data_IF_414636319492
#
_entry.id   IF_414636319492
#
_cell.length_a   1.000
_cell.length_b   1.000
_cell.length_c   1.000
_cell.angle_alpha   90.00
_cell.angle_beta   90.00
_cell.angle_gamma   90.00
#
_symmetry.space_group_name_H-M   'P 1'
#
loop_
_entity.id
_entity.type
_entity.pdbx_description
1 polymer ?
#
# COMPACT_ATOMS: atom_id res chain seq x y z
N UNK A 1 -5.83 -28.24 27.67
CA UNK A 1 -4.35 -27.52 27.38
C UNK A 1 -3.62 -28.06 25.93
N UNK A 2 -3.97 -27.74 24.91
CA UNK A 2 -3.30 -27.63 23.69
C UNK A 2 -2.24 -27.34 23.75
N UNK A 3 -1.05 -28.16 23.10
CA UNK A 3 0.60 -27.87 23.40
C UNK A 3 0.61 -26.67 22.34
N UNK A 4 1.68 -26.15 23.24
CA UNK A 4 2.46 -24.59 22.24
C UNK A 4 2.50 -24.61 20.76
N UNK A 5 3.20 -26.05 20.80
CA UNK A 5 3.41 -26.30 19.09
C UNK A 5 2.17 -26.36 18.40
N UNK A 6 1.15 -26.52 18.54
CA UNK A 6 0.31 -26.46 17.32
C UNK A 6 0.10 -25.35 17.33
N UNK A 7 -0.29 -24.18 17.87
CA UNK A 7 -0.50 -22.68 18.15
C UNK A 7 -0.05 -22.26 17.04
N UNK A 8 1.49 -21.62 16.91
CA UNK A 8 2.10 -21.63 16.17
C UNK A 8 2.30 -22.00 15.36
N UNK A 9 2.05 -23.43 14.57
CA UNK A 9 1.82 -24.10 13.56
C UNK A 9 0.43 -23.20 12.89
N UNK A 10 -0.83 -22.96 13.67
CA UNK A 10 -1.71 -22.40 13.25
C UNK A 10 -1.73 -20.76 13.02
N UNK A 11 -0.79 -20.38 13.59
CA UNK A 11 -0.73 -18.44 13.50
C UNK A 11 0.14 -18.40 12.29
N UNK A 12 0.93 -19.39 11.92
CA UNK A 12 1.49 -19.39 10.49
C UNK A 12 0.92 -19.62 9.32
N UNK A 13 -0.22 -20.95 9.51
CA UNK A 13 -1.06 -21.24 8.57
C UNK A 13 -1.64 -19.78 8.21
N UNK A 14 -2.73 -19.42 9.32
CA UNK A 14 -3.44 -18.73 9.12
C UNK A 14 -2.66 -17.25 8.61
N UNK A 15 -1.10 -16.71 8.82
CA UNK A 15 -0.95 -15.83 7.86
C UNK A 15 -0.58 -15.97 6.41
N UNK A 16 0.17 -16.89 6.67
CA UNK A 16 0.29 -17.43 4.81
C UNK A 16 -0.94 -17.87 3.98
N UNK A 17 -2.39 -18.20 4.58
CA UNK A 17 -3.56 -17.87 4.02
C UNK A 17 -3.78 -16.73 3.63
N UNK A 18 -3.82 -15.80 4.64
CA UNK A 18 -3.78 -14.50 4.67
C UNK A 18 -2.83 -13.43 3.59
N UNK A 19 -1.66 -14.27 3.36
CA UNK A 19 -0.85 -13.47 2.31
C UNK A 19 -1.25 -14.06 1.33
N UNK A 20 -1.70 -15.20 1.07
CA UNK A 20 -2.02 -15.62 0.02
C UNK A 20 -3.35 -15.18 -0.95
N UNK A 21 -4.43 -15.25 0.02
CA UNK A 21 -5.63 -14.63 -0.17
C UNK A 21 -5.61 -12.99 -0.84
N UNK A 22 -4.90 -12.19 -0.34
CA UNK A 22 -4.80 -11.16 -0.71
C UNK A 22 -3.38 -10.94 -1.81
N UNK A 23 -2.39 -11.90 -1.89
CA UNK A 23 -1.81 -12.14 -2.88
C UNK A 23 -2.21 -12.23 -4.54
N UNK A 24 -3.08 -13.32 -4.27
CA UNK A 24 -4.18 -13.27 -5.09
C UNK A 24 -5.00 -12.63 -5.40
N UNK A 25 -5.72 -11.73 -4.78
CA UNK A 25 -6.43 -10.75 -5.10
C UNK A 25 -5.59 -9.34 -5.90
N UNK A 26 -4.59 -9.30 -5.87
CA UNK A 26 -3.91 -8.16 -6.46
C UNK A 26 -3.41 -8.84 -8.03
N UNK A 27 -3.76 -10.03 -8.38
CA UNK A 27 -3.95 -10.31 -9.96
C UNK A 27 -5.24 -9.52 -10.49
N UNK A 28 -6.15 -9.56 -9.75
CA UNK A 28 -7.32 -9.03 -10.06
C UNK A 28 -7.16 -7.03 -10.42
N UNK A 29 -6.35 -7.20 -9.64
CA UNK A 29 -5.99 -5.31 -9.34
C UNK A 29 -5.06 -5.02 -10.88
N UNK A 30 -3.58 -5.39 -10.29
CA UNK A 30 -2.31 -4.79 -10.83
C UNK A 30 -2.19 -5.25 -11.96
N UNK A 31 -2.47 -6.49 -13.04
CA UNK A 31 -1.72 -6.67 -14.26
C UNK A 31 -2.23 -5.79 -15.59
N UNK A 32 -3.24 -5.03 -15.27
CA UNK A 32 -3.62 -4.36 -16.25
C UNK A 32 -2.20 -2.85 -16.11
N UNK A 33 -1.83 -2.83 -15.35
CA UNK A 33 -0.80 -1.74 -15.48
C UNK A 33 0.75 -2.22 -15.85
N UNK A 34 0.73 -3.59 -16.49
CA UNK A 34 1.77 -4.13 -17.16
C UNK A 34 1.11 -3.69 -18.70
N UNK A 35 0.26 -3.25 -18.79
CA UNK A 35 0.00 -3.15 -20.44
C UNK A 35 0.76 -1.61 -20.98
N UNK A 36 0.80 -0.96 -22.04
CA UNK A 36 1.32 0.23 -21.90
C UNK A 36 -0.05 0.93 -23.00
N UNK A 37 -0.85 -0.13 -23.69
CA UNK A 37 -2.00 0.71 -24.15
C UNK A 37 -1.69 2.05 -25.04
N UNK A 38 -0.41 1.61 -26.40
CA UNK A 38 -0.25 2.83 -26.82
C UNK A 38 -1.15 2.68 -27.85
N UNK A 39 -1.60 1.91 -28.37
CA UNK A 39 -2.78 1.93 -29.67
C UNK A 39 -4.11 2.17 -29.50
N UNK A 40 -4.26 2.57 -28.17
CA UNK A 40 -5.82 3.46 -27.54
C UNK A 40 -5.78 4.71 -27.23
N UNK A 41 -4.82 5.27 -27.89
CA UNK A 41 -4.87 7.00 -28.16
C UNK A 41 -4.58 7.64 -26.89
N UNK A 42 -5.33 8.93 -26.74
CA UNK A 42 -5.48 9.48 -25.77
C UNK A 42 -7.12 9.84 -25.30
N UNK A 43 -7.40 9.61 -23.71
CA UNK A 43 -8.73 10.23 -23.07
C UNK A 43 -8.81 11.57 -23.45
N UNK A 44 -10.34 12.46 -23.32
CA UNK A 44 -10.80 13.20 -23.71
C UNK A 44 -9.80 14.17 -22.07
N UNK A 45 -9.37 15.70 -22.81
CA UNK A 45 -8.30 16.44 -21.16
C UNK A 45 -6.51 15.90 -22.00
N UNK A 46 -6.92 15.55 -23.09
CA UNK A 46 -5.23 14.52 -23.68
C UNK A 46 -5.13 13.74 -22.52
N UNK A 47 -5.32 12.43 -22.39
CA UNK A 47 -4.52 12.04 -20.61
C UNK A 47 -4.39 11.04 -21.29
N UNK A 48 -3.37 10.21 -21.25
CA UNK A 48 -3.05 8.60 -22.02
C UNK A 48 -3.74 8.09 -21.07
N UNK A 49 -4.59 6.80 -22.29
CA UNK A 49 -5.66 5.78 -22.00
C UNK A 49 -5.06 5.15 -20.49
N UNK A 50 -3.48 4.67 -20.59
CA UNK A 50 -3.25 4.09 -19.36
C UNK A 50 -3.32 4.80 -17.96
N UNK A 51 -3.34 6.03 -17.81
CA UNK A 51 -3.01 7.14 -16.73
C UNK A 51 -4.78 7.26 -16.52
N UNK A 52 -5.83 7.32 -17.38
CA UNK A 52 -7.14 7.20 -17.37
C UNK A 52 -7.78 6.24 -16.64
N UNK A 53 -7.42 5.11 -17.06
CA UNK A 53 -7.29 3.75 -16.56
C UNK A 53 -6.83 3.36 -14.70
N UNK A 54 -5.65 3.83 -14.73
CA UNK A 54 -5.68 3.83 -13.40
C UNK A 54 -6.30 5.31 -12.27
N UNK A 55 -6.03 6.16 -12.77
CA UNK A 55 -7.23 6.83 -12.40
C UNK A 55 -8.94 6.89 -11.68
N UNK A 56 -9.34 6.25 -12.99
CA UNK A 56 -10.26 5.30 -12.78
C UNK A 56 -10.00 4.67 -11.93
N UNK A 57 -9.69 3.65 -12.07
CA UNK A 57 -9.30 2.31 -10.74
C UNK A 57 -9.25 3.01 -9.21
N UNK A 58 -8.32 4.01 -9.36
CA UNK A 58 -7.93 4.46 -7.98
C UNK A 58 -9.18 5.63 -7.27
N UNK A 59 -9.86 5.73 -8.00
CA UNK A 59 -11.42 6.86 -7.37
C UNK A 59 -12.23 5.54 -7.11
N UNK A 60 -12.71 4.45 -7.79
CA UNK A 60 -13.62 3.04 -7.42
C UNK A 60 -13.02 2.43 -6.49
N UNK A 61 -11.29 2.20 -6.20
CA UNK A 61 -11.14 1.58 -4.33
C UNK A 61 -11.11 2.89 -3.80
N UNK A 62 -10.68 4.15 -3.68
CA UNK A 62 -11.29 5.01 -2.71
C UNK A 62 -12.60 5.14 -2.36
N UNK A 63 -13.20 5.15 -3.02
CA UNK A 63 -14.74 5.13 -2.78
C UNK A 63 -15.72 3.93 -1.91
N UNK A 64 -14.66 2.71 -2.55
CA UNK A 64 -14.65 1.55 -1.65
C UNK A 64 -14.34 1.39 -0.37
N UNK A 65 -13.41 2.21 0.23
CA UNK A 65 -13.11 2.61 1.69
C UNK A 65 -13.90 2.96 2.07
N UNK A 66 -14.69 4.36 1.62
CA UNK A 66 -15.81 4.61 1.99
C UNK A 66 -16.83 3.98 2.95
N UNK A 67 -17.32 3.16 1.82
CA UNK A 67 -18.10 2.12 1.84
C UNK A 67 -18.02 0.86 2.73
N UNK A 68 -16.84 0.70 2.36
CA UNK A 68 -16.05 -0.60 3.33
C UNK A 68 -16.05 -0.39 5.14
N UNK A 69 -16.07 1.14 5.35
CA UNK A 69 -16.75 1.19 6.70
C UNK A 69 -17.30 0.24 7.18
N UNK A 70 -19.06 0.83 7.03
CA UNK A 70 -19.63 0.29 6.97
C UNK A 70 -20.10 -0.90 7.05
N UNK A 71 -19.78 -1.25 5.56
CA UNK A 71 -20.07 -2.98 5.08
C UNK A 71 -19.45 -3.98 6.24
N UNK A 72 -18.36 -3.87 6.17
CA UNK A 72 -16.85 -4.66 7.04
C UNK A 72 -17.11 -4.56 8.47
N UNK A 73 -17.83 -3.17 9.15
CA UNK A 73 -18.27 -3.11 10.73
C UNK A 73 -19.40 -4.03 10.88
N UNK A 74 -20.66 -3.83 9.99
CA UNK A 74 -21.60 -4.85 9.82
C UNK A 74 -21.45 -5.87 9.68
N UNK A 75 -20.29 -6.56 8.90
CA UNK A 75 -20.34 -7.82 8.32
C UNK A 75 -19.60 -8.65 9.52
N UNK A 76 -20.86 -9.71 9.83
CA UNK A 76 -20.10 -10.65 10.67
C UNK A 76 -19.34 -11.69 10.58
N UNK A 77 -19.04 -12.82 10.81
CA UNK A 77 -17.54 -13.66 11.16
C UNK A 77 -18.25 -14.74 9.81
N UNK A 78 -19.58 -15.00 9.79
CA UNK A 78 -20.03 -15.99 8.63
C UNK A 78 -20.23 -15.36 7.38
N UNK A 79 -19.80 -16.06 5.87
CA UNK A 79 -20.09 -15.57 4.92
C UNK A 79 -18.65 -14.56 4.58
N UNK A 80 -17.67 -14.79 5.27
CA UNK A 80 -16.78 -13.48 4.46
C UNK A 80 -16.13 -13.83 3.54
N UNK A 81 -15.85 -15.13 3.53
CA UNK A 81 -15.08 -16.14 2.31
C UNK A 81 -15.96 -15.95 1.14
N UNK A 82 -17.43 -16.09 1.26
CA UNK A 82 -18.56 -16.05 0.30
C UNK A 82 -18.47 -14.41 -0.50
N UNK A 83 -18.52 -13.62 0.63
CA UNK A 83 -17.76 -12.06 0.42
C UNK A 83 -16.65 -11.95 -0.58
N UNK A 84 -15.69 -11.94 0.07
CA UNK A 84 -14.64 -12.22 -0.76
C UNK A 84 -14.70 -13.01 -2.09
N UNK A 85 -15.07 -13.98 -2.19
CA UNK A 85 -15.60 -13.99 -3.60
C UNK A 85 -16.17 -13.50 -4.38
N UNK A 86 -17.99 -12.81 -3.83
CA UNK A 86 -18.28 -12.26 -4.66
C UNK A 86 -17.96 -11.03 -5.01
N UNK A 87 -17.20 -10.47 -4.22
CA UNK A 87 -16.33 -8.88 -4.79
C UNK A 87 -15.27 -9.64 -5.38
N UNK A 88 -14.12 -9.98 -5.63
CA UNK A 88 -13.73 -10.62 -6.71
C UNK A 88 -14.19 -11.09 -8.16
N UNK A 89 -15.56 -11.65 -7.59
CA UNK A 89 -16.12 -12.07 -9.17
C UNK A 89 -16.65 -10.76 -9.75
N UNK A 90 -17.04 -9.68 -9.57
CA UNK A 90 -17.71 -8.71 -9.53
C UNK A 90 -16.26 -7.97 -10.17
N UNK A 91 -15.63 -7.78 -9.55
CA UNK A 91 -14.28 -7.03 -10.13
C UNK A 91 -13.76 -7.59 -11.15
N UNK A 92 -13.77 -9.16 -11.65
CA UNK A 92 -13.24 -9.63 -12.44
C UNK A 92 -14.18 -10.14 -13.60
N UNK A 93 -15.61 -9.88 -13.48
CA UNK A 93 -16.56 -9.13 -14.63
C UNK A 93 -15.95 -8.09 -15.58
N UNK A 94 -15.46 -6.83 -14.66
CA UNK A 94 -15.28 -6.02 -14.80
C UNK A 94 -14.54 -5.99 -15.51
N UNK A 95 -13.44 -6.96 -15.30
CA UNK A 95 -12.11 -6.94 -16.65
C UNK A 95 -12.22 -7.64 -17.90
N UNK A 96 -13.31 -8.90 -17.73
CA UNK A 96 -13.82 -9.50 -18.69
C UNK A 96 -14.48 -8.37 -19.72
N UNK A 97 -15.39 -7.64 -18.92
CA UNK A 97 -16.15 -6.27 -19.85
C UNK A 97 -15.06 -5.45 -20.52
N UNK A 98 -13.98 -4.73 -19.34
CA UNK A 98 -12.75 -4.27 -20.48
C UNK A 98 -12.07 -4.86 -22.03
N UNK A 99 -12.53 -6.30 -21.51
CA UNK A 99 -11.49 -7.19 -22.60
C UNK A 99 -12.48 -7.22 -24.16
N UNK A 100 -13.73 -6.91 -23.75
CA UNK A 100 -15.05 -7.11 -24.87
C UNK A 100 -15.43 -5.52 -25.38
N UNK A 101 -15.55 -4.58 -24.38
CA UNK A 101 -16.47 -3.62 -24.64
C UNK A 101 -15.15 -2.42 -25.69
N UNK A 102 -15.75 -1.50 -26.15
CA UNK A 102 -14.86 -0.45 -26.89
C UNK A 102 -14.14 0.38 -25.93
N UNK A 103 -13.05 0.89 -26.41
CA UNK A 103 -12.38 1.43 -25.38
C UNK A 103 -12.48 2.76 -24.81
N UNK A 104 -13.63 3.33 -25.21
CA UNK A 104 -14.85 4.36 -24.44
C UNK A 104 -14.75 4.12 -23.30
N UNK A 105 -15.13 2.87 -23.28
CA UNK A 105 -15.58 2.49 -21.99
C UNK A 105 -14.55 1.93 -20.77
N UNK A 106 -13.48 1.68 -21.43
CA UNK A 106 -12.55 1.37 -20.39
C UNK A 106 -12.31 1.63 -18.81
N UNK A 107 -12.20 3.30 -18.93
CA UNK A 107 -12.20 3.96 -17.53
C UNK A 107 -13.43 3.30 -16.42
N UNK A 108 -14.59 2.80 -17.37
CA UNK A 108 -15.85 2.95 -16.51
C UNK A 108 -15.61 1.60 -15.88
N UNK A 109 -14.87 0.46 -16.62
CA UNK A 109 -14.87 -1.15 -16.20
C UNK A 109 -13.57 -0.98 -15.13
N UNK A 110 -12.73 -0.15 -15.35
CA UNK A 110 -11.16 0.02 -14.59
C UNK A 110 -11.76 1.05 -12.96
N UNK A 111 -13.28 1.22 -13.10
CA UNK A 111 -13.72 2.11 -11.91
C UNK A 111 -14.64 0.99 -11.21
N UNK A 112 -14.79 0.27 -11.85
CA UNK A 112 -16.24 -0.90 -11.43
C UNK A 112 -15.05 -2.29 -10.93
N UNK A 113 -14.07 -2.00 -11.28
CA UNK A 113 -12.83 -3.24 -11.09
C UNK A 113 -12.43 -3.01 -9.67
N UNK A 114 -12.27 -1.58 -9.60
CA UNK A 114 -11.17 -0.74 -8.11
C UNK A 114 -12.32 -1.31 -7.16
N UNK A 115 -13.61 -0.28 -7.47
CA UNK A 115 -14.85 -0.56 -6.20
C UNK A 115 -14.99 -1.95 -5.09
N UNK A 116 -14.54 -3.01 -5.58
CA UNK A 116 -15.26 -4.01 -4.57
C UNK A 116 -14.01 -4.59 -4.21
N UNK A 117 -12.90 -4.08 -4.91
CA UNK A 117 -11.85 -4.61 -4.25
C UNK A 117 -11.06 -3.68 -3.57
N UNK A 118 -11.49 -2.66 -3.53
CA UNK A 118 -11.01 -2.12 -1.91
C UNK A 118 -11.44 -2.16 -0.55
N UNK A 119 -12.40 -3.26 -0.24
CA UNK A 119 -13.47 -3.76 0.67
C UNK A 119 -12.14 -5.41 0.90
N UNK A 120 -11.29 -5.76 0.24
CA UNK A 120 -10.61 -7.24 0.37
C UNK A 120 -9.96 -7.17 1.02
N UNK A 121 -9.41 -6.25 1.79
CA UNK A 121 -8.21 -6.03 2.91
C UNK A 121 -8.80 -6.15 4.00
N UNK A 122 -9.90 -5.20 4.10
CA UNK A 122 -10.79 -5.42 5.68
C UNK A 122 -11.22 -6.79 6.01
N UNK A 123 -11.96 -7.54 4.73
CA UNK A 123 -12.25 -8.58 4.99
C UNK A 123 -11.04 -9.81 5.06
N UNK A 124 -9.86 -9.77 4.74
CA UNK A 124 -9.12 -10.55 5.01
C UNK A 124 -8.26 -10.45 6.30
N UNK A 125 -8.22 -9.43 6.60
CA UNK A 125 -7.60 -8.47 7.85
C UNK A 125 -8.85 -8.87 9.20
N UNK A 126 -9.93 -9.20 8.87
CA UNK A 126 -10.49 -9.60 9.91
C UNK A 126 -10.91 -10.86 10.27
N UNK A 127 -10.61 -11.88 9.30
CA UNK A 127 -10.00 -12.61 9.79
C UNK A 127 -8.76 -13.41 11.18
N UNK A 128 -7.80 -12.36 10.55
CA UNK A 128 -6.57 -12.30 11.59
C UNK A 128 -6.51 -11.25 12.29
N UNK A 129 -7.69 -10.27 12.95
CA UNK A 129 -8.26 -9.17 13.70
C UNK A 129 -8.06 -9.90 15.04
N UNK A 130 -7.89 -9.50 16.00
CA UNK A 130 -8.47 -9.67 17.07
C UNK A 130 -6.87 -11.01 18.20
N UNK A 131 -6.21 -11.66 17.40
CA UNK A 131 -5.25 -12.86 17.78
C UNK A 131 -3.94 -11.92 18.29
N UNK A 132 -3.57 -12.62 19.05
CA UNK A 132 -2.29 -11.80 19.78
C UNK A 132 -1.18 -11.64 18.89
N UNK A 133 -1.33 -12.08 17.84
CA UNK A 133 -0.23 -11.58 17.19
C UNK A 133 -1.19 -10.94 15.37
N UNK A 134 -1.58 -10.20 15.75
CA UNK A 134 -1.86 -9.41 14.68
C UNK A 134 -1.07 -8.66 13.94
N UNK A 135 0.03 -8.17 14.61
CA UNK A 135 0.88 -6.84 14.18
C UNK A 135 1.72 -8.00 13.44
N UNK A 136 2.21 -9.10 13.48
CA UNK A 136 2.67 -9.79 12.68
C UNK A 136 2.30 -9.98 11.70
N UNK A 137 0.60 -10.45 11.71
CA UNK A 137 -0.28 -10.88 10.44
C UNK A 137 -0.56 -9.30 9.53
N UNK A 138 -0.43 -8.25 10.33
CA UNK A 138 -0.72 -6.79 9.42
C UNK A 138 0.62 -6.77 8.56
N UNK A 139 1.64 -6.95 8.80
CA UNK A 139 2.87 -6.73 9.03
C UNK A 139 3.25 -8.02 7.70
N UNK A 140 2.71 -9.27 7.70
CA UNK A 140 2.86 -10.20 6.39
C UNK A 140 1.70 -9.49 5.08
N UNK A 141 0.57 -9.15 6.12
CA UNK A 141 0.05 -8.74 4.50
C UNK A 141 0.43 -7.20 4.13
N UNK A 142 1.29 -6.35 4.71
CA UNK A 142 1.75 -5.44 4.09
C UNK A 142 3.32 -5.77 3.24
N UNK A 143 3.79 -6.99 3.66
CA UNK A 143 4.66 -8.15 2.46
C UNK A 143 3.92 -8.07 1.67
N UNK A 144 2.59 -8.62 1.49
CA UNK A 144 2.33 -9.69 0.26
C UNK A 144 1.73 -8.39 -0.58
N UNK A 145 1.55 -6.98 -0.20
CA UNK A 145 1.30 -6.41 -1.50
C UNK A 145 2.72 -5.92 -2.23
N UNK A 146 3.77 -5.14 -1.45
CA UNK A 146 4.75 -5.54 -2.36
C UNK A 146 5.47 -6.15 -3.24
N UNK A 147 5.20 -7.32 -2.74
CA UNK A 147 5.89 -8.75 -3.59
C UNK A 147 4.72 -9.13 -4.80
N UNK A 148 3.12 -8.59 -4.10
CA UNK A 148 2.22 -9.38 -5.22
C UNK A 148 2.35 -8.32 -6.58
N UNK A 149 2.81 -7.37 -6.57
CA UNK A 149 2.50 -5.90 -7.73
C UNK A 149 3.68 -6.40 -8.53
N UNK A 150 4.54 -7.00 -7.67
CA UNK A 150 6.04 -7.27 -9.29
C UNK A 150 5.88 -8.64 -9.40
N UNK A 151 5.30 -9.97 -9.10
CA UNK A 151 4.71 -11.04 -9.25
C UNK A 151 3.84 -11.15 -10.45
N UNK A 152 2.87 -10.45 -10.17
CA UNK A 152 1.59 -10.47 -10.88
C UNK A 152 1.91 -9.61 -12.17
N UNK A 153 2.73 -8.54 -12.49
CA UNK A 153 3.01 -8.03 -13.53
C UNK A 153 3.71 -8.97 -14.37
N UNK A 154 4.60 -9.88 -13.42
CA UNK A 154 5.57 -10.67 -14.33
C UNK A 154 4.78 -11.88 -14.78
N UNK A 155 3.83 -12.12 -14.60
CA UNK A 155 2.75 -13.46 -14.75
C UNK A 155 2.38 -12.66 -16.41
N UNK A 156 2.00 -11.03 -16.27
CA UNK A 156 0.93 -10.33 -16.84
C UNK A 156 1.77 -10.73 -18.26
N UNK A 157 3.18 -10.04 -18.10
CA UNK A 157 4.06 -9.63 -19.32
C UNK A 157 3.92 -11.11 -20.29
N UNK A 158 4.17 -12.04 -19.04
CA UNK A 158 4.48 -13.50 -19.68
C UNK A 158 3.37 -13.99 -20.55
N UNK A 159 1.89 -13.52 -20.44
CA UNK A 159 1.27 -14.30 -20.83
C UNK A 159 0.31 -13.14 -22.29
N UNK A 160 1.81 -12.07 -22.08
CA UNK A 160 1.06 -11.03 -23.51
C UNK A 160 2.41 -12.03 -24.63
N UNK A 161 3.61 -12.07 -23.63
CA UNK A 161 4.54 -13.03 -24.58
C UNK A 161 4.00 -14.15 -25.40
N UNK A 162 2.86 -15.02 -24.83
CA UNK A 162 2.17 -15.84 -24.90
C UNK A 162 1.01 -15.55 -26.04
N UNK A 163 0.62 -14.49 -26.92
CA UNK A 163 0.06 -14.04 -27.40
C UNK A 163 -1.06 -13.39 -26.55
N UNK A 164 -1.41 -13.15 -25.51
CA UNK A 164 -2.60 -12.74 -24.84
C UNK A 164 -2.95 -11.33 -24.79
N UNK A 165 -3.84 -10.69 -25.58
CA UNK A 165 -4.02 -9.02 -25.68
C UNK A 165 -3.46 -8.30 -24.86
N UNK A 166 -3.19 -6.88 -24.75
CA UNK A 166 -3.31 -6.03 -23.29
C UNK A 166 -4.70 -5.88 -22.55
N UNK A 167 -5.32 -5.83 -23.62
CA UNK A 167 -7.07 -6.09 -22.99
C UNK A 167 -7.06 -6.94 -22.37
N UNK A 168 -7.20 -8.66 -22.39
CA UNK A 168 -7.39 -9.50 -22.20
C UNK A 168 -6.58 -9.83 -21.28
N UNK A 169 -5.37 -9.63 -20.91
CA UNK A 169 -3.95 -9.69 -19.89
C UNK A 169 -4.74 -10.07 -18.78
N UNK A 170 -5.55 -8.72 -18.56
CA UNK A 170 -5.75 -8.29 -16.87
C UNK A 170 -6.67 -9.88 -16.30
N UNK A 171 -8.11 -10.23 -17.79
CA UNK A 171 -8.41 -11.07 -17.12
C UNK A 171 -7.87 -12.74 -16.78
N UNK A 172 -7.26 -13.06 -17.52
CA UNK A 172 -6.54 -14.53 -17.84
C UNK A 172 -5.67 -14.37 -16.88
N UNK A 173 -4.69 -13.15 -16.83
CA UNK A 173 -3.68 -12.77 -15.44
C UNK A 173 -4.63 -13.24 -13.89
N UNK A 174 -5.67 -12.63 -13.89
CA UNK A 174 -6.86 -13.06 -12.58
C UNK A 174 -7.05 -14.31 -12.11
N UNK A 175 -7.80 -14.75 -13.33
CA UNK A 175 -8.26 -16.37 -12.99
C UNK A 175 -6.61 -17.40 -12.82
N UNK A 176 -5.53 -17.35 -13.29
CA UNK A 176 -4.47 -17.73 -13.13
C UNK A 176 -4.31 -18.02 -11.56
N UNK A 177 -4.43 -16.96 -10.69
CA UNK A 177 -4.41 -17.36 -9.41
C UNK A 177 -5.57 -17.51 -8.31
N UNK A 178 -6.58 -17.58 -8.87
CA UNK A 178 -7.89 -18.26 -8.40
C UNK A 178 -7.81 -19.85 -7.60
N UNK A 179 -6.81 -20.76 -8.06
CA UNK A 179 -6.89 -21.49 -7.07
C UNK A 179 -6.00 -21.23 -5.89
N UNK A 180 -5.03 -20.25 -6.12
CA UNK A 180 -4.11 -19.74 -4.51
C UNK A 180 -5.14 -19.39 -3.64
N UNK A 181 -6.14 -18.27 -4.49
CA UNK A 181 -6.94 -17.64 -3.71
C UNK A 181 -7.99 -18.61 -3.09
N UNK A 182 -8.79 -19.70 -4.15
CA UNK A 182 -9.70 -20.46 -2.94
C UNK A 182 -9.05 -21.32 -2.37
N UNK A 183 -7.84 -21.85 -2.49
CA UNK A 183 -7.17 -22.63 -1.50
C UNK A 183 -6.78 -21.85 -0.16
N UNK A 184 -6.33 -20.31 -0.12
CA UNK A 184 -6.13 -19.61 0.58
C UNK A 184 -7.33 -19.17 1.94
N UNK A 185 -8.68 -19.05 0.64
CA UNK A 185 -10.32 -18.84 1.33
C UNK A 185 -10.42 -20.15 2.06
N UNK A 186 -10.39 -21.36 1.84
CA UNK A 186 -10.73 -22.66 2.11
C UNK A 186 -10.15 -22.78 3.63
N UNK A 187 -8.50 -22.08 3.71
CA UNK A 187 -7.65 -22.58 5.33
C UNK A 187 -8.82 -21.47 6.18
N UNK A 188 -8.68 -20.15 5.21
CA UNK A 188 -9.08 -19.16 6.17
C UNK A 188 -10.48 -19.46 6.69
N UNK A 189 -11.65 -19.95 6.33
CA UNK A 189 -12.61 -20.87 7.00
C UNK A 189 -12.53 -21.31 7.64
N UNK A 190 -11.38 -22.13 7.49
CA UNK A 190 -11.09 -23.25 8.64
C UNK A 190 -10.07 -22.66 10.23
N UNK A 191 -9.87 -21.42 9.90
CA UNK A 191 -9.27 -20.92 10.98
C UNK A 191 -10.11 -20.88 12.16
N UNK A 192 -9.77 -21.32 13.25
CA UNK A 192 -10.78 -21.12 15.07
C UNK A 192 -10.96 -19.86 15.47
N UNK A 193 -12.45 -19.63 16.06
CA UNK A 193 -12.48 -18.36 16.39
C UNK A 193 -11.21 -17.65 17.41
N UNK A 194 -10.93 -16.27 17.64
CA UNK A 194 -9.98 -15.88 18.69
C UNK A 194 -10.35 -16.36 20.12
N UNK A 195 -9.28 -16.92 21.02
CA UNK A 195 -9.57 -17.65 22.19
C UNK A 195 -9.60 -16.53 23.20
N UNK A 196 -9.92 -16.66 24.01
CA UNK A 196 -10.30 -15.60 25.74
C UNK A 196 -9.30 -14.85 26.31
N UNK A 197 -7.64 -15.37 25.90
CA UNK A 197 -6.81 -14.82 25.76
C UNK A 197 -6.16 -13.67 24.68
N UNK A 198 -6.89 -14.22 23.44
CA UNK A 198 -6.68 -13.24 22.44
C UNK A 198 -7.55 -11.86 22.59
N UNK A 199 -8.73 -11.97 23.71
CA UNK A 199 -9.27 -11.15 24.22
C UNK A 199 -9.05 -10.31 24.95
N UNK A 200 -8.37 -11.11 25.79
CA UNK A 200 -8.16 -10.18 27.46
C UNK A 200 -6.51 -9.27 27.00
N UNK A 201 -5.66 -9.99 26.38
CA UNK A 201 -4.52 -8.85 25.97
C UNK A 201 -4.92 -8.05 25.03
N UNK A 202 -6.12 -7.38 24.71
CA UNK A 202 -6.44 -6.49 23.56
C UNK A 202 -7.10 -5.51 24.85
N UNK A 203 -6.40 -4.04 24.63
CA UNK A 203 -7.42 -2.32 24.57
C UNK A 203 -7.69 -2.45 23.85
N UNK A 204 -9.42 -2.32 23.91
CA UNK A 204 -10.49 -1.96 23.66
C UNK A 204 -10.08 -0.37 22.69
N UNK A 205 -10.52 -0.55 21.73
CA UNK A 205 -10.37 0.75 20.24
C UNK A 205 -11.53 1.31 20.40
N UNK A 206 -11.97 2.18 21.66
CA UNK A 206 -12.69 3.04 21.47
C UNK A 206 -12.94 3.79 20.57
N UNK A 207 -14.11 3.83 19.40
CA UNK A 207 -13.82 5.55 18.66
C UNK A 207 -14.12 6.71 18.69
N UNK A 208 -13.39 6.51 18.43
CA UNK A 208 -13.37 8.71 19.08
C UNK A 208 -14.83 9.45 18.74
N UNK A 209 -15.28 9.86 19.26
CA UNK A 209 -16.64 10.86 19.07
C UNK A 209 -16.11 12.16 17.93
N UNK A 210 -16.90 13.04 17.72
CA UNK A 210 -17.01 13.87 16.65
C UNK A 210 -16.26 14.81 17.42
N UNK A 211 -16.80 15.57 18.41
CA UNK A 211 -16.32 16.62 19.25
C UNK A 211 -14.60 16.10 19.83
N UNK A 212 -14.31 15.15 19.78
CA UNK A 212 -12.54 14.65 20.14
C UNK A 212 -11.77 14.84 19.22
N UNK A 213 -12.50 14.28 17.69
CA UNK A 213 -11.66 14.42 16.92
C UNK A 213 -11.22 16.36 16.29
N UNK A 214 -12.31 16.81 16.21
CA UNK A 214 -12.35 18.30 16.10
C UNK A 214 -11.57 18.84 17.21
N UNK A 215 -11.42 18.61 18.50
CA UNK A 215 -10.20 19.30 19.37
C UNK A 215 -8.82 18.40 18.73
N UNK A 216 -8.79 17.40 18.76
CA UNK A 216 -7.21 16.55 18.41
C UNK A 216 -7.31 17.45 17.70
N UNK A 217 -7.69 17.62 16.45
CA UNK A 217 -7.32 18.08 15.24
C UNK A 217 -7.04 19.44 15.11
N UNK A 218 -7.65 20.25 16.10
CA UNK A 218 -7.40 21.81 16.75
C UNK A 218 -6.17 22.10 17.46
N UNK A 219 -5.80 20.64 18.51
CA UNK A 219 -4.41 21.09 18.96
C UNK A 219 -3.05 20.52 18.32
N UNK A 220 -3.37 19.11 17.23
CA UNK A 220 -2.32 18.56 16.39
C UNK A 220 -2.28 18.39 15.37
N UNK A 221 -3.83 19.32 14.56
CA UNK A 221 -3.49 19.02 13.33
C UNK A 221 -2.56 19.68 12.14
N UNK A 222 -1.62 20.56 12.79
CA UNK A 222 -0.45 21.02 11.88
C UNK A 222 0.91 20.00 11.54
N UNK A 223 1.07 19.88 12.60
CA UNK A 223 2.00 18.80 13.13
C UNK A 223 1.82 17.41 12.26
N UNK A 224 0.84 17.09 12.34
CA UNK A 224 0.01 16.28 11.30
C UNK A 224 -0.01 16.13 10.10
N UNK A 225 -0.44 17.15 9.86
CA UNK A 225 -0.51 18.07 8.40
C UNK A 225 0.55 18.10 7.94
N UNK A 226 1.96 18.46 8.34
CA UNK A 226 3.44 18.44 7.60
C UNK A 226 3.93 16.55 7.84
N UNK A 227 3.25 15.91 8.94
CA UNK A 227 3.75 14.22 8.52
C UNK A 227 2.97 13.79 7.86
N UNK A 228 2.00 13.90 7.28
CA UNK A 228 1.05 13.40 6.34
C UNK A 228 1.06 13.98 5.04
N UNK A 229 1.89 15.10 4.82
CA UNK A 229 2.09 15.60 3.75
C UNK A 229 3.77 14.84 3.04
N UNK A 230 4.16 14.46 4.02
CA UNK A 230 5.27 13.40 3.49
C UNK A 230 4.78 12.37 3.01
N UNK A 231 4.03 11.43 3.96
CA UNK A 231 3.22 10.26 3.73
C UNK A 231 2.53 10.63 2.41
N UNK A 232 1.84 11.20 1.55
CA UNK A 232 1.07 11.73 0.30
C UNK A 232 2.27 11.68 -0.72
N UNK A 233 3.27 12.14 -0.90
CA UNK A 233 4.07 12.59 -0.93
C UNK A 233 4.65 10.93 -1.66
N UNK A 234 5.32 10.08 -0.35
CA UNK A 234 5.66 9.11 -0.86
C UNK A 234 5.20 8.02 -1.47
N UNK A 235 3.32 8.16 -1.29
CA UNK A 235 2.29 7.31 -1.30
C UNK A 235 2.29 7.77 -2.91
N UNK A 236 2.34 8.56 -3.48
CA UNK A 236 2.52 8.96 -5.12
C UNK A 236 3.87 8.88 -5.43
N UNK A 237 4.57 8.91 -5.30
CA UNK A 237 5.59 8.45 -5.90
C UNK A 237 5.79 6.77 -5.66
N UNK A 238 5.59 6.16 -4.64
CA UNK A 238 5.47 4.78 -4.83
C UNK A 238 4.44 4.24 -5.89
N UNK A 239 3.00 5.02 -6.45
CA UNK A 239 2.23 4.42 -6.63
C UNK A 239 2.41 4.33 -7.89
N UNK A 240 3.29 5.57 -9.07
CA UNK A 240 3.94 5.86 -9.79
C UNK A 240 5.25 4.89 -10.31
N UNK A 241 5.73 4.96 -9.31
CA UNK A 241 6.87 3.57 -9.81
C UNK A 241 6.14 2.33 -9.80
N UNK A 242 5.73 2.09 -9.11
CA UNK A 242 4.51 1.01 -9.18
C UNK A 242 3.81 0.86 -10.98
N UNK A 243 3.08 1.42 -11.16
CA UNK A 243 2.34 1.48 -12.15
C UNK A 243 2.94 1.85 -13.17
N UNK A 244 4.04 2.56 -13.44
CA UNK A 244 4.95 2.78 -14.57
C UNK A 244 6.27 1.99 -14.77
N UNK A 245 6.47 0.89 -14.09
CA UNK A 245 7.30 0.12 -14.07
C UNK A 245 8.09 0.02 -15.17
N UNK A 246 6.87 -0.55 -16.41
CA UNK A 246 6.89 -1.37 -17.41
C UNK A 246 7.60 -0.11 -18.52
N UNK A 247 7.14 1.19 -18.45
CA UNK A 247 7.96 1.81 -18.77
C UNK A 247 9.28 2.52 -18.13
N UNK A 248 9.61 2.74 -17.01
CA UNK A 248 10.80 2.70 -16.65
C UNK A 248 11.77 1.52 -16.90
N UNK A 249 11.36 0.44 -16.84
CA UNK A 249 11.92 -1.24 -17.39
C UNK A 249 12.33 -0.66 -18.91
N UNK A 250 11.67 -0.29 -19.92
CA UNK A 250 12.17 -0.40 -20.96
C UNK A 250 12.71 0.81 -21.53
N UNK A 251 12.59 2.22 -20.47
CA UNK A 251 13.38 3.39 -20.56
C UNK A 251 14.93 2.96 -20.12
N UNK A 252 15.26 2.33 -19.50
CA UNK A 252 16.45 1.80 -19.17
C UNK A 252 17.09 0.43 -19.69
N UNK A 253 16.25 0.08 -21.01
CA UNK A 253 16.62 -1.14 -22.08
C UNK A 253 16.41 -2.36 -21.20
N UNK A 254 15.39 -2.48 -20.52
CA UNK A 254 14.93 -4.24 -19.76
C UNK A 254 12.90 -4.24 -20.16
N UNK A 255 12.96 -3.67 -21.51
CA UNK A 255 11.31 -3.71 -22.36
C UNK A 255 11.58 -5.73 -22.28
N UNK A 256 10.23 -5.72 -22.25
CA UNK A 256 9.67 -7.39 -22.20
C UNK A 256 10.28 -8.18 -21.30
N UNK A 257 11.24 -7.81 -20.02
CA UNK A 257 11.88 -8.80 -19.36
C UNK A 257 10.74 -9.12 -18.16
N UNK A 258 10.06 -10.04 -18.72
CA UNK A 258 9.28 -10.34 -17.73
C UNK A 258 9.75 -11.06 -15.82
N UNK A 259 10.75 -11.02 -15.90
CA UNK A 259 11.36 -11.74 -14.60
C UNK A 259 11.63 -10.52 -13.99
N UNK A 260 11.56 -9.21 -14.42
CA UNK A 260 12.70 -8.15 -13.76
C UNK A 260 11.78 -7.71 -13.04
N UNK A 261 10.78 -7.53 -13.02
CA UNK A 261 9.62 -7.03 -11.71
C UNK A 261 9.33 -7.73 -10.54
N UNK A 262 9.81 -9.12 -10.59
CA UNK A 262 9.65 -10.02 -9.42
C UNK A 262 10.60 -9.91 -8.67
N UNK A 263 12.11 -9.79 -9.54
CA UNK A 263 13.49 -9.75 -9.03
C UNK A 263 13.88 -8.68 -8.48
N UNK A 264 13.00 -7.26 -8.79
CA UNK A 264 13.26 -6.16 -8.10
C UNK A 264 12.41 -6.05 -6.93
N UNK A 265 11.09 -6.27 -6.93
CA UNK A 265 10.55 -6.47 -5.89
C UNK A 265 10.84 -7.49 -4.46
N UNK A 266 11.03 -8.68 -4.58
CA UNK A 266 11.38 -9.60 -4.07
C UNK A 266 12.66 -8.99 -2.74
N UNK A 267 13.76 -8.25 -3.67
CA UNK A 267 14.65 -7.81 -2.47
C UNK A 267 14.13 -6.53 -1.82
N UNK A 268 13.10 -5.63 -2.46
CA UNK A 268 12.66 -4.55 -1.86
C UNK A 268 11.27 -5.20 -0.22
N UNK A 269 10.98 -6.09 -0.94
CA UNK A 269 9.82 -6.39 0.15
C UNK A 269 10.66 -7.08 1.42
N UNK A 270 11.78 -7.77 1.03
CA UNK A 270 12.24 -7.94 2.35
C UNK A 270 13.35 -7.39 3.39
N UNK A 271 13.87 -6.31 2.91
CA UNK A 271 14.65 -5.02 2.88
C UNK A 271 13.17 -3.82 4.29
N UNK A 272 12.13 -3.58 3.38
CA UNK A 272 11.10 -3.23 3.94
C UNK A 272 10.88 -3.96 5.27
N UNK A 273 10.40 -5.35 5.72
CA UNK A 273 10.11 -5.92 6.58
C UNK A 273 11.23 -6.24 7.29
N UNK A 274 12.35 -6.22 6.84
CA UNK A 274 13.19 -6.52 7.62
C UNK A 274 12.94 -4.45 8.62
N UNK A 275 13.49 -3.64 8.13
CA UNK A 275 13.19 -2.61 8.60
C UNK A 275 11.81 -2.19 9.51
N UNK A 276 10.85 -2.72 9.14
CA UNK A 276 9.31 -2.85 10.60
C UNK A 276 9.89 -3.68 11.06
N UNK A 277 10.02 -5.03 11.21
CA UNK A 277 10.78 -5.86 11.79
C UNK A 277 11.26 -5.46 13.01
N UNK A 278 12.51 -4.55 12.70
CA UNK A 278 13.66 -4.02 13.94
C UNK A 278 12.48 -2.93 14.76
N UNK A 279 11.57 -1.93 14.12
CA UNK A 279 11.48 -1.07 14.42
C UNK A 279 10.22 -1.52 15.56
N UNK A 280 9.83 -3.23 15.62
CA UNK A 280 8.59 -3.66 16.27
C UNK A 280 9.57 -3.96 17.87
N UNK A 281 10.81 -4.37 17.37
CA UNK A 281 12.00 -4.57 18.85
C UNK A 281 11.42 -3.18 19.64
N UNK A 282 11.46 -2.33 19.46
CA UNK A 282 11.60 -0.63 20.35
C UNK A 282 10.24 -0.67 21.22
N UNK A 283 10.47 -1.39 22.27
CA UNK A 283 9.18 -1.26 23.28
C UNK A 283 8.60 0.11 23.78
N UNK A 284 9.98 1.03 24.18
CA UNK A 284 9.32 2.10 24.18
C UNK A 284 8.68 3.11 23.10
N UNK A 285 7.07 3.46 23.50
CA UNK A 285 6.44 4.22 22.91
C UNK A 285 7.02 5.52 22.18
N UNK A 286 7.75 6.26 22.91
CA UNK A 286 8.34 7.78 22.44
C UNK A 286 9.81 6.99 21.50
N UNK A 287 10.46 6.10 22.09
CA UNK A 287 11.45 6.09 21.32
C UNK A 287 11.43 5.16 20.02
N UNK A 288 10.23 4.32 19.82
CA UNK A 288 9.55 3.71 19.04
C UNK A 288 9.54 5.16 17.58
N UNK A 289 8.11 5.79 18.05
CA UNK A 289 7.73 7.19 17.35
C UNK A 289 9.46 7.44 16.42
N UNK A 290 10.25 7.88 17.33
CA UNK A 290 11.70 8.74 16.81
C UNK A 290 12.53 7.65 15.86
N UNK A 291 12.29 6.62 16.59
CA UNK A 291 13.04 5.73 15.58
C UNK A 291 12.05 5.11 13.78
N UNK A 292 10.91 5.53 14.17
CA UNK A 292 10.33 5.67 12.99
C UNK A 292 10.29 6.70 12.15
N UNK A 293 10.72 8.33 12.55
CA UNK A 293 11.18 9.24 11.92
C UNK A 293 12.52 9.26 11.26
N UNK A 294 13.64 8.47 11.76
CA UNK A 294 14.96 7.79 11.52
C UNK A 294 14.35 6.94 10.40
N UNK A 295 13.54 6.20 10.40
CA UNK A 295 13.70 5.24 9.55
C UNK A 295 12.76 5.88 8.14
N UNK A 296 12.39 6.63 8.05
CA UNK A 296 11.73 7.61 7.44
C UNK A 296 12.77 8.61 6.24
N UNK A 297 13.51 9.25 6.98
CA UNK A 297 14.85 9.69 6.70
C UNK A 297 15.62 9.09 5.95
N UNK A 298 15.75 7.59 6.51
CA UNK A 298 16.35 6.86 6.18
C UNK A 298 16.20 6.14 4.94
N UNK A 299 14.91 6.25 4.63
CA UNK A 299 14.12 5.63 3.60
C UNK A 299 14.84 6.68 2.41
N UNK A 300 14.19 7.78 2.70
CA UNK A 300 13.96 9.53 2.02
C UNK A 300 15.90 9.58 1.51
N UNK A 301 17.07 9.29 2.48
CA UNK A 301 18.11 9.13 1.62
C UNK A 301 18.50 8.34 0.77
N UNK A 302 17.78 7.21 1.10
CA UNK A 302 18.19 6.14 0.22
C UNK A 302 17.79 6.22 -1.03
N UNK A 303 16.52 6.97 -1.15
CA UNK A 303 15.64 7.61 -2.58
C UNK A 303 16.35 8.26 -3.52
N UNK A 304 16.70 9.37 -3.17
CA UNK A 304 17.66 10.27 -3.43
C UNK A 304 19.19 10.11 -3.40
N UNK A 305 20.12 9.27 -2.43
CA UNK A 305 21.64 8.84 -2.79
C UNK A 305 21.53 8.10 -3.80
N UNK A 306 20.76 6.81 -3.91
CA UNK A 306 20.07 5.70 -4.94
C UNK A 306 19.97 6.33 -6.49
N UNK A 307 19.27 7.38 -6.55
CA UNK A 307 19.00 8.33 -7.83
C UNK A 307 20.13 8.68 -7.93
N UNK A 308 20.75 9.81 -7.24
CA UNK A 308 22.18 10.19 -7.24
C UNK A 308 23.21 9.10 -7.89
N UNK A 309 23.19 8.04 -7.19
CA UNK A 309 24.23 7.46 -7.63
C UNK A 309 24.01 6.61 -9.10
N UNK A 310 22.40 6.27 -9.55
CA UNK A 310 22.17 5.81 -10.72
C UNK A 310 22.77 6.74 -12.05
N UNK A 311 22.25 8.11 -11.77
CA UNK A 311 22.88 9.32 -13.02
C UNK A 311 24.38 9.67 -13.00
N UNK A 312 24.90 9.19 -11.55
CA UNK A 312 26.34 9.34 -11.92
C UNK A 312 27.13 7.65 -12.41
N UNK A 313 25.87 7.06 -13.22
CA UNK A 313 26.46 5.98 -13.56
C UNK A 313 27.36 4.50 -12.79
N UNK A 314 27.41 4.91 -11.09
CA UNK A 314 27.41 4.23 -9.93
C UNK A 314 26.99 2.49 -10.22
N UNK A 315 25.17 3.14 -10.23
CA UNK A 315 24.33 1.98 -9.79
C UNK A 315 23.83 1.71 -11.16
N UNK A 316 23.53 0.23 -11.22
CA UNK A 316 22.95 -0.49 -12.75
C UNK A 316 21.45 -0.11 -12.09
N UNK A 317 20.45 -0.19 -13.37
CA UNK A 317 19.09 -0.22 -13.45
C UNK A 317 18.78 -1.26 -12.34
N UNK A 318 18.96 -2.41 -12.12
CA UNK A 318 18.22 -3.12 -11.24
C UNK A 318 18.50 -2.55 -10.09
N UNK A 319 19.94 -1.97 -9.49
CA UNK A 319 19.92 -2.12 -8.02
C UNK A 319 19.29 -0.63 -7.55
N UNK A 320 19.37 0.66 -8.80
CA UNK A 320 18.70 1.68 -8.31
C UNK A 320 16.96 1.52 -8.36
N UNK A 321 16.23 0.21 -9.05
CA UNK A 321 15.12 0.39 -8.95
C UNK A 321 15.06 -0.76 -7.66
N UNK A 322 15.67 -1.48 -6.95
CA UNK A 322 15.95 -2.07 -5.95
C UNK A 322 16.23 -0.68 -4.84
N UNK A 323 16.85 0.01 -4.64
CA UNK A 323 17.14 1.17 -3.43
C UNK A 323 16.03 2.08 -3.87
N UNK A 324 15.53 2.96 -4.69
CA UNK A 324 14.25 3.54 -4.51
C UNK A 324 13.19 2.50 -4.09
N UNK A 325 12.78 1.54 -4.48
CA UNK A 325 11.89 0.90 -3.92
C UNK A 325 12.19 0.50 -2.53
N UNK A 326 12.62 -0.17 -2.24
CA UNK A 326 13.25 -0.15 -0.32
C UNK A 326 13.11 1.52 0.06
N UNK A 327 14.01 2.27 0.06
CA UNK A 327 13.52 3.25 0.29
C UNK A 327 12.00 3.57 0.17
N UNK A 328 11.21 4.29 -0.66
CA UNK A 328 10.04 4.61 -0.80
C UNK A 328 9.24 3.66 0.23
N UNK A 329 9.22 2.32 0.56
CA UNK A 329 8.47 1.56 1.46
C UNK A 329 8.88 1.34 2.66
N UNK A 330 10.09 1.85 2.95
CA UNK A 330 10.63 1.94 4.30
C UNK A 330 10.06 3.71 4.84
N UNK A 331 9.96 4.36 3.79
CA UNK A 331 9.74 5.89 4.65
C UNK A 331 8.06 5.64 4.51
N UNK A 332 7.31 4.77 3.46
CA UNK A 332 5.90 4.26 3.57
C UNK A 332 4.95 3.94 4.83
N UNK A 333 6.29 2.65 5.07
CA UNK A 333 5.36 1.52 6.16
C UNK A 333 5.15 1.86 6.83
N UNK A 334 5.72 2.60 7.90
CA UNK A 334 5.75 3.06 9.39
C UNK A 334 4.38 3.84 9.55
N UNK A 335 3.35 4.29 8.51
CA UNK A 335 2.10 5.17 8.65
C UNK A 335 1.42 3.89 8.63
N UNK A 336 0.92 3.21 8.29
CA UNK A 336 0.11 2.20 7.93
C UNK A 336 0.19 1.30 9.10
N UNK A 337 1.45 0.94 9.83
CA UNK A 337 1.37 0.16 10.81
C UNK A 337 1.54 0.29 12.26
N UNK A 338 1.90 1.05 12.48
CA UNK A 338 2.75 1.88 13.64
C UNK A 338 2.63 3.22 14.48
N UNK A 339 3.38 3.76 13.19
CA UNK A 339 3.40 5.56 13.43
C UNK A 339 2.22 6.44 14.43
N UNK A 340 0.82 5.94 13.84
CA UNK A 340 -0.14 7.02 14.48
C UNK A 340 -0.40 6.04 15.75
N UNK A 341 -0.35 4.67 16.09
CA UNK A 341 -0.68 4.00 17.42
C UNK A 341 0.34 4.57 18.05
N UNK A 342 1.66 4.36 17.95
CA UNK A 342 2.94 5.04 18.80
C UNK A 342 3.35 6.36 19.32
N UNK A 343 2.60 7.71 18.40
CA UNK A 343 1.77 8.74 18.02
C UNK A 343 1.23 9.29 19.25
N UNK A 344 0.15 8.44 18.90
CA UNK A 344 -0.85 8.91 20.36
C UNK A 344 -0.63 7.95 21.60
N UNK A 345 -0.34 7.03 21.66
CA UNK A 345 0.61 6.60 22.54
C UNK A 345 1.38 7.70 23.72
N UNK A 346 2.03 8.46 22.52
CA UNK A 346 3.49 8.64 23.12
C UNK A 346 2.64 10.08 23.59
N UNK A 347 1.55 10.95 22.76
CA UNK A 347 0.51 12.07 23.53
C UNK A 347 -0.02 11.80 24.65
N UNK A 348 -0.01 10.38 25.22
CA UNK A 348 -0.78 10.34 26.31
C UNK A 348 -2.25 10.75 26.69
N UNK A 349 -3.05 10.99 25.63
CA UNK A 349 -4.52 11.32 24.93
C UNK A 349 -4.91 10.01 24.12
N UNK A 350 -5.97 9.86 24.80
CA UNK A 350 -7.28 8.91 24.05
C UNK A 350 -7.36 9.92 22.37
N UNK A 351 -6.71 8.65 21.32
CA UNK A 351 -6.90 8.75 20.11
C UNK A 351 -7.12 7.46 19.52
N UNK A 352 -7.85 7.71 17.87
CA UNK A 352 -8.33 6.26 17.39
C UNK A 352 -7.27 6.56 16.25
N UNK A 353 -6.19 5.53 16.01
CA UNK A 353 -5.23 5.69 14.74
C UNK A 353 -5.37 5.65 13.55
N UNK A 354 -6.69 4.32 13.79
CA UNK A 354 -7.69 4.01 12.51
C UNK A 354 -7.99 5.36 11.63
N UNK A 355 -8.38 6.73 12.83
CA UNK A 355 -9.58 7.90 11.99
C UNK A 355 -7.78 8.49 11.44
N UNK A 356 -6.58 8.48 12.04
CA UNK A 356 -5.41 9.33 11.47
C UNK A 356 -4.63 8.46 9.93
N UNK A 357 -5.04 6.80 10.03
CA UNK A 357 -4.85 6.10 9.00
C UNK A 357 -4.99 6.40 7.92
N UNK A 358 -6.96 6.35 7.90
CA UNK A 358 -8.21 7.01 7.02
C UNK A 358 -7.60 8.24 6.51
N UNK A 359 -7.30 8.98 7.20
CA UNK A 359 -6.85 10.46 6.76
C UNK A 359 -6.07 10.90 5.84
N UNK A 360 -4.68 10.41 6.31
CA UNK A 360 -3.74 9.80 5.60
C UNK A 360 -4.04 8.76 4.18
N UNK A 361 -4.58 7.82 4.12
CA UNK A 361 -4.62 6.69 3.56
C UNK A 361 -5.46 7.76 1.85
N UNK A 362 -6.58 8.19 2.08
CA UNK A 362 -7.43 9.60 1.50
C UNK A 362 -6.92 10.28 0.81
N UNK A 363 -6.01 10.97 1.84
CA UNK A 363 -5.14 12.07 1.23
C UNK A 363 -3.95 11.63 0.27
N UNK A 364 -3.35 10.35 0.48
CA UNK A 364 -2.17 9.96 -0.31
C UNK A 364 -2.82 9.30 -1.67
N UNK A 365 -3.86 9.23 -1.66
CA UNK A 365 -4.88 8.75 -2.69
C UNK A 365 -5.43 10.05 -3.96
N UNK A 366 -5.46 10.83 -3.49
CA UNK A 366 -5.54 12.08 -4.35
C UNK A 366 -4.26 12.80 -4.11
N UNK A 367 -3.10 12.33 -3.12
CA UNK A 367 -1.73 13.01 -4.12
C UNK A 367 -1.17 11.73 -5.27
N UNK A 368 -1.38 10.54 -5.67
CA UNK A 368 -1.42 9.56 -6.31
C UNK A 368 -2.15 10.07 -7.83
N UNK A 369 -3.41 10.54 -7.67
CA UNK A 369 -4.59 11.19 -8.95
C UNK A 369 -3.98 12.31 -8.94
N UNK A 370 -3.31 13.69 -8.40
CA UNK A 370 -2.91 14.35 -8.56
C UNK A 370 -1.38 14.49 -9.51
N UNK A 371 -0.32 13.63 -9.30
CA UNK A 371 0.60 13.44 -9.47
C UNK A 371 0.13 12.64 -10.62
N UNK A 372 -0.36 12.14 -11.06
CA UNK A 372 -0.93 11.98 -12.52
C UNK A 372 -1.41 12.83 -13.45
N UNK A 373 -2.17 13.51 -12.92
CA UNK A 373 -2.48 14.87 -13.66
C UNK A 373 -1.71 15.97 -13.69
N UNK A 374 -0.42 16.27 -13.20
CA UNK A 374 0.44 16.88 -12.75
C UNK A 374 1.44 16.54 -14.55
N UNK A 375 1.58 15.25 -14.51
CA UNK A 375 2.24 14.83 -15.61
C UNK A 375 1.40 14.85 -17.10
N UNK A 376 0.10 14.26 -16.73
CA UNK A 376 -0.57 14.25 -17.94
C UNK A 376 -1.18 15.81 -18.79
N UNK A 377 -0.75 16.51 -17.89
CA UNK A 377 -1.34 17.51 -18.28
C UNK A 377 -0.31 18.99 -17.86
N UNK A 378 0.76 18.98 -17.04
CA UNK A 378 1.66 20.24 -17.16
C UNK A 378 3.04 19.56 -17.84
N UNK A 379 3.13 18.31 -17.38
CA UNK A 379 4.69 17.70 -17.79
C UNK A 379 4.70 16.61 -19.33
N UNK A 380 3.72 17.16 -19.80
CA UNK A 380 3.37 16.10 -20.94
C UNK A 380 4.61 15.81 -21.74
N UNK A 381 5.80 16.49 -22.51
CA UNK A 381 6.75 16.18 -22.76
C UNK A 381 8.05 15.49 -22.04
N UNK A 382 7.50 15.41 -20.79
CA UNK A 382 8.89 14.93 -20.04
C UNK A 382 9.01 13.74 -20.58
N UNK A 383 9.93 12.65 -20.47
CA UNK A 383 9.53 10.98 -20.79
C UNK A 383 9.35 10.60 -19.37
N UNK A 384 9.31 9.02 -19.17
CA UNK A 384 8.95 8.73 -17.33
C UNK A 384 9.92 8.62 -16.82
N UNK A 385 10.92 8.24 -17.14
CA UNK A 385 12.52 7.97 -16.60
C UNK A 385 12.78 9.56 -16.06
N UNK A 386 12.90 9.94 -16.95
CA UNK A 386 13.57 11.53 -16.61
C UNK A 386 12.23 12.53 -14.98
N UNK A 387 10.88 12.24 -15.49
CA UNK A 387 10.49 12.69 -14.53
C UNK A 387 9.91 12.12 -13.22
N UNK A 388 10.11 10.93 -13.02
CA UNK A 388 10.83 9.56 -12.03
C UNK A 388 11.79 10.32 -11.36
N UNK A 389 12.80 10.45 -11.71
CA UNK A 389 14.30 10.43 -11.65
C UNK A 389 14.20 12.38 -10.32
N UNK A 390 13.81 13.27 -11.22
CA UNK A 390 13.32 14.42 -11.03
C UNK A 390 12.03 14.56 -9.35
N UNK A 391 11.14 14.10 -9.89
CA UNK A 391 10.10 13.34 -8.50
C UNK A 391 10.95 12.40 -7.21
N UNK A 392 11.87 11.87 -7.54
CA UNK A 392 12.56 11.22 -6.23
C UNK A 392 13.60 12.63 -5.84
N UNK A 393 14.05 12.84 -6.24
CA UNK A 393 14.89 14.13 -5.58
C UNK A 393 13.85 14.87 -4.79
N UNK A 394 13.13 15.58 -5.26
CA UNK A 394 11.97 16.45 -4.75
C UNK A 394 11.08 15.30 -3.63
N UNK A 395 10.60 14.50 -3.57
CA UNK A 395 10.29 13.46 -3.00
C UNK A 395 11.66 13.64 -1.34
N UNK A 396 12.63 13.22 -1.87
CA UNK A 396 13.62 12.94 -0.86
C UNK A 396 13.83 14.02 -0.19
N UNK A 397 13.52 15.53 -0.59
CA UNK A 397 14.11 16.41 -0.25
C UNK A 397 13.02 16.55 0.93
N UNK A 398 11.81 17.06 0.46
CA UNK A 398 10.72 17.16 1.32
C UNK A 398 10.20 16.35 2.42
N UNK A 399 10.44 14.95 1.79
CA UNK A 399 10.54 14.10 3.38
C UNK A 399 11.15 14.16 3.99
N UNK A 400 12.55 14.28 4.10
CA UNK A 400 13.30 14.65 4.72
C UNK A 400 12.69 15.84 6.06
N UNK A 401 12.66 16.76 4.91
CA UNK A 401 12.32 18.09 5.64
C UNK A 401 11.26 18.48 6.71
N UNK A 402 10.07 18.20 5.90
CA UNK A 402 8.99 17.61 6.84
C UNK A 402 9.16 16.68 8.02
N UNK A 403 10.18 15.62 7.64
CA UNK A 403 10.05 14.45 8.80
C UNK A 403 11.03 15.12 10.24
N UNK A 404 11.86 16.03 9.64
CA UNK A 404 13.04 16.32 10.59
C UNK A 404 11.72 18.11 11.56
N UNK A 405 11.42 18.44 10.64
CA UNK A 405 10.09 19.33 11.55
C UNK A 405 9.08 18.95 12.46
N UNK A 406 8.82 17.27 11.84
CA UNK A 406 8.03 16.85 12.60
C UNK A 406 8.43 16.17 14.27
N UNK A 407 9.76 15.66 13.83
CA UNK A 407 10.49 15.03 14.55
C UNK A 407 10.85 16.31 15.86
N UNK A 408 11.36 17.18 15.44
CA UNK A 408 11.61 18.67 15.87
C UNK A 408 10.16 19.08 17.01
N UNK A 409 9.00 19.09 16.29
CA UNK A 409 7.98 19.24 17.38
C UNK A 409 7.90 18.34 18.35
N UNK A 410 7.63 16.79 18.14
CA UNK A 410 7.27 16.47 19.15
C UNK A 410 8.66 15.75 20.61
N UNK A 411 10.35 16.51 20.20
CA UNK A 411 11.35 16.73 20.95
C UNK A 411 10.73 17.86 22.19
N UNK A 412 10.50 18.83 21.12
CA UNK A 412 10.08 20.18 22.02
C UNK A 412 8.86 20.04 22.81
N UNK A 413 8.56 19.52 22.78
CA UNK A 413 6.61 18.68 23.63
C UNK A 413 7.19 18.02 24.46
N UNK A 414 7.82 17.24 24.63
CA UNK A 414 8.76 16.56 25.66
C UNK A 414 9.05 17.23 26.48
N UNK A 415 10.36 18.35 26.16
CA UNK A 415 10.75 19.12 26.66
C UNK A 415 9.97 20.11 27.63
N UNK A 416 8.90 20.65 27.36
CA UNK A 416 7.71 21.23 27.42
C UNK A 416 7.25 20.79 28.69
N UNK A 417 6.67 19.43 28.46
CA UNK A 417 5.93 18.67 29.73
C UNK A 417 7.04 18.16 30.81
N UNK A 418 8.01 17.94 30.95
CA UNK A 418 9.02 17.01 31.62
C UNK A 418 9.44 18.78 32.59
N UNK A 419 9.61 19.96 31.57
CA UNK A 419 9.38 21.37 32.57
C UNK A 419 8.16 21.29 33.52
N UNK A 420 7.20 21.20 33.10
CA UNK A 420 5.63 21.61 34.09
C UNK A 420 5.66 19.99 34.77
N UNK A 421 6.36 18.91 34.31
CA UNK A 421 6.11 17.92 35.83
C UNK A 421 7.00 18.55 37.20
N UNK A 422 8.26 18.79 37.05
CA UNK A 422 8.93 19.70 38.04
C UNK A 422 9.21 20.65 38.55
N UNK A 423 8.06 21.74 37.86
CA UNK A 423 7.29 23.01 38.57
C UNK A 423 5.91 22.62 38.88
#
# INVERSE_FOLDING_TARGET
>A
MRKPAGRTALLIVGGLAAFGAYFAMYAFRKPFAAGTYEDMGLLPLGIDYKTGLLIAQVIGYALSKLIGIRVIAEAGRQGRAMAILCLIGLSWIALVLFAILPKGWGPLCLFLNGLPLGMIWGFVFSYVEGRRCSEMLGAMLCASFILSSGVVKSVAVWMMQQGVSETWMPAVTGIAFAPILLLSLWVLERLPPPDGRDEAERTARAPMRKNDRAAFLRTHGLPMAVLVSGYVLLTALRDFRDNFAVELWTAMGFGGAASIFSQSELPVAVIALAGLGALMLVRNNKRALLAMHGVIILGALLLGASTLAFQAHLLGPLSWMILTGAGLYLGYTPFNAMLFDRMIAALGRAGNAGFLIYIADASGYCGSVALLLYRSLVAQKVDWLPFFITCSYVTAALVILLTLLSAVYFLRLERRELVQAHA
#
